data_IF_037313261325
#
_entry.id   IF_037313261325
#
_cell.length_a   1.000
_cell.length_b   1.000
_cell.length_c   1.000
_cell.angle_alpha   90.00
_cell.angle_beta   90.00
_cell.angle_gamma   90.00
#
_symmetry.space_group_name_H-M   'P 1'
#
loop_
_entity.id
_entity.type
_entity.pdbx_description
1 polymer ?
#
# COMPACT_ATOMS: atom_id res chain seq x y z
N UNK A 1 34.39 -39.13 9.61
CA UNK A 1 33.46 -38.21 8.77
C UNK A 1 32.89 -36.69 9.31
N UNK A 2 33.30 -36.10 8.92
CA UNK A 2 33.15 -34.51 8.93
C UNK A 2 31.78 -33.66 9.54
N UNK A 3 32.01 -33.24 11.14
CA UNK A 3 30.48 -32.74 11.37
C UNK A 3 30.24 -31.47 10.78
N UNK A 4 30.75 -30.92 9.57
CA UNK A 4 29.78 -29.94 9.20
C UNK A 4 28.88 -30.35 7.90
N UNK A 5 29.27 -31.44 7.66
CA UNK A 5 28.15 -32.23 6.88
C UNK A 5 26.58 -33.38 8.03
N UNK A 6 27.25 -33.15 9.15
CA UNK A 6 26.39 -33.25 10.42
C UNK A 6 24.96 -32.22 10.20
N UNK A 7 26.10 -31.53 10.39
CA UNK A 7 25.52 -29.94 11.13
C UNK A 7 24.52 -29.32 9.63
N UNK A 8 24.78 -29.65 8.27
CA UNK A 8 24.24 -29.09 7.47
C UNK A 8 22.89 -30.42 7.09
N UNK A 9 23.23 -31.57 7.42
CA UNK A 9 22.14 -32.64 7.23
C UNK A 9 21.27 -32.07 8.33
N UNK A 10 21.29 -32.15 9.55
CA UNK A 10 20.45 -31.48 10.54
C UNK A 10 19.45 -30.14 10.42
N UNK A 11 19.95 -29.55 9.23
CA UNK A 11 19.49 -28.42 9.06
C UNK A 11 18.22 -28.64 7.75
N UNK A 12 18.63 -29.41 7.09
CA UNK A 12 17.54 -29.98 6.11
C UNK A 12 16.27 -30.99 6.44
N UNK A 13 16.82 -31.36 7.26
CA UNK A 13 15.94 -32.30 8.02
C UNK A 13 14.99 -31.88 9.15
N UNK A 14 15.54 -30.69 9.28
CA UNK A 14 14.73 -29.93 10.36
C UNK A 14 13.50 -28.50 9.23
N UNK A 15 14.14 -27.87 8.42
CA UNK A 15 13.85 -27.21 7.52
C UNK A 15 13.01 -28.26 6.67
N UNK A 16 13.09 -29.43 6.08
CA UNK A 16 12.18 -30.24 5.40
C UNK A 16 11.03 -30.58 6.01
N UNK A 17 11.23 -30.96 7.45
CA UNK A 17 10.41 -31.65 8.56
C UNK A 17 8.94 -30.34 8.75
N UNK A 18 9.31 -29.22 8.87
CA UNK A 18 8.61 -28.11 8.80
C UNK A 18 8.07 -27.88 8.19
N UNK A 19 8.01 -28.21 6.49
CA UNK A 19 7.42 -27.68 5.76
C UNK A 19 6.52 -29.25 4.92
N UNK A 20 7.03 -30.41 4.92
CA UNK A 20 6.28 -31.27 4.86
C UNK A 20 5.06 -31.35 6.15
N UNK A 21 5.14 -31.18 7.21
CA UNK A 21 4.62 -31.13 8.34
C UNK A 21 3.33 -30.35 8.24
N UNK A 22 3.90 -29.03 7.53
CA UNK A 22 2.41 -27.88 7.27
C UNK A 22 1.52 -28.35 5.93
N UNK A 23 2.26 -28.81 5.08
CA UNK A 23 1.62 -29.66 4.16
C UNK A 23 0.44 -30.46 4.50
N UNK A 24 1.46 -31.14 4.99
CA UNK A 24 0.52 -32.43 5.61
C UNK A 24 -0.73 -32.01 6.80
N UNK A 25 -0.76 -30.98 7.15
CA UNK A 25 -1.88 -30.60 8.46
C UNK A 25 -2.67 -29.46 7.42
N UNK A 26 -2.02 -29.17 6.62
CA UNK A 26 -2.99 -28.19 5.42
C UNK A 26 -4.06 -29.19 4.41
N UNK A 27 -3.11 -30.21 4.25
CA UNK A 27 -3.98 -31.51 3.60
C UNK A 27 -5.13 -31.78 4.29
N UNK A 28 -5.11 -31.81 5.45
CA UNK A 28 -5.71 -32.51 6.62
C UNK A 28 -6.99 -31.53 7.08
N UNK A 29 -6.88 -30.49 7.25
CA UNK A 29 -7.64 -29.43 7.31
C UNK A 29 -8.60 -29.09 6.57
N UNK A 30 -8.74 -29.60 4.97
CA UNK A 30 -9.39 -29.25 3.36
C UNK A 30 -10.02 -30.69 3.70
N UNK A 31 -10.48 -31.85 4.58
CA UNK A 31 -11.42 -33.09 4.82
C UNK A 31 -12.29 -32.84 5.32
N UNK A 32 -12.13 -31.48 6.89
CA UNK A 32 -13.13 -31.76 7.32
C UNK A 32 -13.90 -30.15 7.62
N UNK A 33 -13.83 -29.77 6.42
CA UNK A 33 -15.02 -28.79 6.39
C UNK A 33 -16.41 -29.12 5.01
N UNK A 34 -17.09 -29.92 5.54
CA UNK A 34 -18.34 -30.21 4.56
C UNK A 34 -19.75 -31.26 5.82
N UNK A 35 -19.42 -30.70 6.85
CA UNK A 35 -20.50 -30.85 7.77
C UNK A 35 -21.43 -30.16 7.92
N UNK A 36 -22.21 -30.04 6.96
CA UNK A 36 -23.48 -29.41 7.46
C UNK A 36 -24.48 -30.00 8.17
N UNK A 37 -24.85 -29.69 9.41
CA UNK A 37 -25.47 -30.64 10.45
C UNK A 37 -27.42 -30.30 9.76
N UNK A 38 -27.62 -32.09 9.62
CA UNK A 38 -28.14 -32.73 9.62
C UNK A 38 -29.73 -32.54 10.55
N UNK A 39 -31.13 -31.87 10.61
CA UNK A 39 -31.78 -32.33 11.75
C UNK A 39 -32.57 -33.35 11.32
N UNK A 40 -32.63 -33.84 12.75
CA UNK A 40 -33.17 -35.14 12.88
C UNK A 40 -34.59 -35.99 11.90
N UNK A 41 -34.50 -36.85 11.47
CA UNK A 41 -35.34 -37.82 11.05
C UNK A 41 -36.60 -37.97 11.42
N UNK A 42 -37.88 -37.72 11.58
CA UNK A 42 -39.08 -38.26 12.34
C UNK A 42 -39.31 -39.42 11.39
N UNK A 43 -39.85 -40.30 11.83
CA UNK A 43 -40.33 -41.77 11.32
C UNK A 43 -41.83 -41.07 10.16
N UNK A 44 -41.89 -41.51 8.80
CA UNK A 44 -43.34 -41.30 7.95
C UNK A 44 -42.99 -42.41 7.57
N UNK A 45 -44.25 -43.32 7.42
CA UNK A 45 -44.54 -44.39 7.54
C UNK A 45 -45.14 -44.66 5.78
N UNK A 46 -45.01 -45.90 5.38
CA UNK A 46 -45.47 -46.37 3.92
C UNK A 46 -46.53 -45.90 3.62
N UNK A 47 -47.61 -45.73 2.83
CA UNK A 47 -48.46 -45.52 2.15
C UNK A 47 -48.71 -44.93 0.55
N UNK A 48 -48.79 -45.85 -0.64
CA UNK A 48 -48.15 -45.68 -1.88
C UNK A 48 -49.33 -44.73 -2.43
N UNK A 49 -49.53 -43.58 -3.11
CA UNK A 49 -50.33 -43.16 -4.41
C UNK A 49 -49.34 -42.42 -5.32
N UNK A 50 -49.49 -41.85 -6.54
CA UNK A 50 -48.30 -41.50 -7.46
C UNK A 50 -47.96 -40.10 -6.93
N UNK A 51 -47.01 -40.23 -8.15
CA UNK A 51 -45.89 -38.67 -8.08
C UNK A 51 -46.62 -37.45 -9.03
N UNK A 52 -46.74 -36.53 -7.76
CA UNK A 52 -46.74 -35.16 -8.25
C UNK A 52 -44.95 -34.90 -9.08
N UNK A 53 -45.01 -34.06 -9.58
CA UNK A 53 -43.52 -33.22 -9.63
C UNK A 53 -43.26 -32.36 -8.69
N UNK A 54 -42.44 -32.93 -7.37
CA UNK A 54 -42.08 -31.85 -7.09
C UNK A 54 -40.93 -30.43 -7.48
N UNK A 55 -41.50 -28.92 -7.46
CA UNK A 55 -41.27 -28.24 -8.26
C UNK A 55 -40.12 -27.36 -7.40
N UNK A 56 -38.86 -27.86 -8.13
CA UNK A 56 -37.65 -27.25 -7.44
C UNK A 56 -37.47 -25.32 -7.62
N UNK A 57 -38.11 -24.85 -6.91
CA UNK A 57 -38.26 -23.49 -6.84
C UNK A 57 -36.13 -23.09 -6.62
N UNK A 58 -35.87 -22.39 -7.20
CA UNK A 58 -34.51 -22.10 -7.36
C UNK A 58 -34.64 -21.27 -6.33
N UNK A 59 -33.33 -21.37 -5.60
CA UNK A 59 -33.56 -20.95 -4.28
C UNK A 59 -31.92 -19.32 -4.71
N UNK A 60 -33.22 -18.78 -5.65
CA UNK A 60 -32.90 -17.22 -5.27
C UNK A 60 -32.94 -16.08 -4.43
N UNK A 61 -31.40 -16.83 -3.69
CA UNK A 61 -31.00 -15.85 -2.66
C UNK A 61 -31.02 -14.30 -3.40
N UNK A 62 -31.45 -13.04 -2.71
CA UNK A 62 -31.63 -12.37 -2.86
C UNK A 62 -30.63 -11.57 -3.25
N UNK A 63 -30.58 -10.85 -4.45
CA UNK A 63 -29.22 -10.02 -4.86
C UNK A 63 -28.91 -9.19 -3.92
N UNK A 64 -29.57 -8.66 -3.21
CA UNK A 64 -29.42 -7.25 -1.78
C UNK A 64 -28.93 -8.18 -1.00
N UNK A 65 -29.36 -9.54 -0.84
CA UNK A 65 -28.51 -9.77 1.37
C UNK A 65 -27.61 -10.38 0.66
N UNK A 66 -27.16 -10.66 -0.49
CA UNK A 66 -25.64 -11.40 -0.79
C UNK A 66 -24.82 -9.60 -0.84
N UNK A 67 -25.43 -8.90 -1.40
CA UNK A 67 -24.75 -7.82 -1.40
C UNK A 67 -24.29 -6.81 0.50
N UNK A 68 -25.08 -7.19 1.02
CA UNK A 68 -25.01 -6.69 2.34
C UNK A 68 -24.15 -7.76 3.05
N UNK A 69 -23.71 -9.27 2.79
CA UNK A 69 -22.83 -10.19 3.06
C UNK A 69 -21.45 -9.81 2.75
N UNK A 70 -21.69 -9.50 1.27
CA UNK A 70 -20.34 -9.12 1.02
C UNK A 70 -19.65 -8.05 1.04
N UNK A 71 -20.80 -6.66 1.87
CA UNK A 71 -20.23 -5.44 2.80
C UNK A 71 -19.82 -5.82 3.95
N UNK A 72 -20.41 -6.89 4.76
CA UNK A 72 -20.58 -7.24 6.27
C UNK A 72 -18.85 -7.70 5.82
N UNK A 73 -18.97 -8.73 4.87
CA UNK A 73 -16.97 -9.16 4.91
C UNK A 73 -16.05 -8.00 4.97
N UNK A 74 -16.23 -7.52 3.57
CA UNK A 74 -15.30 -6.51 3.44
C UNK A 74 -15.12 -5.69 4.77
N UNK A 75 -16.17 -5.08 5.30
CA UNK A 75 -15.89 -4.44 6.79
C UNK A 75 -15.30 -5.00 7.75
N UNK A 76 -15.55 -6.11 8.16
CA UNK A 76 -14.86 -7.19 9.13
C UNK A 76 -13.18 -7.23 8.66
N UNK A 77 -13.09 -7.11 7.07
CA UNK A 77 -11.61 -7.36 7.17
C UNK A 77 -10.63 -6.50 7.25
N UNK A 78 -11.50 -5.33 6.62
CA UNK A 78 -10.89 -3.56 7.01
C UNK A 78 -10.56 -3.51 8.07
N UNK A 79 -11.84 -3.84 9.50
CA UNK A 79 -11.40 -3.71 10.78
C UNK A 79 -10.41 -4.45 11.31
N UNK A 80 -10.26 -5.05 10.81
CA UNK A 80 -8.94 -6.24 11.00
C UNK A 80 -7.64 -5.80 10.76
N UNK A 81 -7.77 -5.35 9.24
CA UNK A 81 -6.35 -4.59 9.26
C UNK A 81 -5.94 -3.49 9.74
N UNK A 82 -7.24 -2.56 9.93
CA UNK A 82 -7.16 -1.51 10.82
C UNK A 82 -6.85 -1.75 12.31
N UNK A 83 -7.45 -2.29 12.79
CA UNK A 83 -6.77 -3.35 14.20
C UNK A 83 -5.42 -3.89 14.10
N UNK A 84 -4.73 -4.31 13.54
CA UNK A 84 -3.29 -4.43 13.16
C UNK A 84 -2.25 -3.50 12.87
N UNK A 85 -2.96 -2.33 11.94
CA UNK A 85 -2.38 -1.71 11.60
C UNK A 85 -2.29 -0.33 12.84
N UNK A 86 -3.27 -0.44 13.81
CA UNK A 86 -3.14 0.44 15.18
C UNK A 86 -2.24 -0.49 15.92
N UNK A 87 -2.23 -1.54 16.22
CA UNK A 87 -1.81 -2.07 16.75
C UNK A 87 -0.03 -2.01 17.15
N UNK A 88 -0.05 -1.78 15.29
CA UNK A 88 1.79 -1.32 14.81
C UNK A 88 2.30 -0.61 15.27
N UNK A 89 1.41 0.48 15.00
CA UNK A 89 1.17 1.85 15.24
C UNK A 89 1.61 2.21 16.52
N UNK A 90 1.13 1.72 17.51
CA UNK A 90 0.97 1.73 18.88
C UNK A 90 2.50 0.94 19.15
N UNK A 91 3.05 -0.26 19.12
CA UNK A 91 4.17 -0.95 19.15
C UNK A 91 5.59 0.24 18.34
N UNK A 92 5.06 0.82 17.40
CA UNK A 92 6.26 1.93 16.86
C UNK A 92 6.30 3.09 17.92
N UNK A 93 5.21 4.02 18.08
CA UNK A 93 5.11 4.84 19.12
C UNK A 93 5.75 4.64 20.17
N UNK A 94 5.48 3.33 21.37
CA UNK A 94 6.10 2.77 22.06
C UNK A 94 7.77 3.17 21.81
N UNK A 95 8.19 2.06 20.83
CA UNK A 95 9.62 2.14 20.36
C UNK A 95 10.38 3.54 20.30
N UNK A 96 9.58 4.71 19.70
CA UNK A 96 10.04 5.58 19.82
C UNK A 96 10.50 6.48 21.23
N UNK A 97 9.02 6.71 22.20
CA UNK A 97 9.19 6.70 22.93
C UNK A 97 10.04 6.29 24.13
N UNK A 98 10.05 5.09 24.29
CA UNK A 98 11.76 4.52 24.71
C UNK A 98 12.57 5.11 24.10
N UNK A 99 12.74 5.26 22.88
CA UNK A 99 14.33 5.77 22.05
C UNK A 99 14.53 7.27 22.87
N UNK A 100 12.66 8.17 22.77
CA UNK A 100 13.26 9.70 22.97
C UNK A 100 13.54 9.62 24.37
N UNK A 101 12.91 8.92 25.38
CA UNK A 101 12.87 8.95 27.03
C UNK A 101 14.37 8.09 27.41
N UNK A 102 15.24 7.62 26.71
CA UNK A 102 16.61 6.76 26.94
C UNK A 102 17.90 8.14 26.46
N UNK A 103 17.74 8.83 24.90
CA UNK A 103 18.00 10.33 24.56
C UNK A 103 18.03 11.45 25.59
N UNK A 104 16.91 11.46 26.07
CA UNK A 104 16.70 12.80 27.21
C UNK A 104 17.43 11.77 28.47
N UNK A 105 17.71 10.47 29.05
CA UNK A 105 18.05 10.41 29.93
C UNK A 105 19.45 10.87 30.01
N UNK A 106 20.06 9.85 29.00
CA UNK A 106 21.82 10.05 28.53
C UNK A 106 21.80 11.93 28.26
N UNK A 107 21.64 12.53 27.82
CA UNK A 107 21.50 13.75 27.76
C UNK A 107 21.90 14.78 28.60
N UNK A 108 20.60 14.13 30.08
CA UNK A 108 20.84 14.41 31.23
C UNK A 108 22.01 13.87 32.66
N UNK A 109 22.31 12.66 31.96
CA UNK A 109 23.69 12.18 32.63
C UNK A 109 25.10 12.88 32.08
N UNK A 110 24.65 13.78 30.82
CA UNK A 110 25.95 13.91 30.19
C UNK A 110 25.95 15.35 30.73
N UNK A 111 25.17 16.15 31.57
CA UNK A 111 24.98 17.36 31.60
C UNK A 111 25.24 17.62 32.98
N UNK A 112 24.80 16.38 33.67
CA UNK A 112 25.33 16.21 35.29
C UNK A 112 26.93 15.89 35.27
N UNK A 113 27.45 15.14 34.23
CA UNK A 113 28.81 14.70 34.22
C UNK A 113 29.68 16.00 33.91
N UNK A 114 29.39 16.61 32.94
CA UNK A 114 29.88 18.39 32.36
C UNK A 114 29.98 19.21 34.16
N UNK A 115 28.94 19.21 34.12
CA UNK A 115 28.64 20.09 35.51
C UNK A 115 29.58 19.33 36.51
N UNK A 116 30.01 18.34 37.15
CA UNK A 116 30.83 17.97 37.79
C UNK A 116 32.03 17.88 37.50
N UNK A 117 32.10 17.71 36.32
CA UNK A 117 33.99 18.82 35.88
C UNK A 117 33.99 19.88 35.82
N UNK A 118 33.49 20.68 35.89
CA UNK A 118 33.43 22.05 35.86
C UNK A 118 33.41 22.61 37.23
N UNK A 119 32.82 21.87 38.57
CA UNK A 119 32.87 22.23 39.88
C UNK A 119 34.52 21.75 40.69
N UNK A 120 34.79 20.66 40.28
CA UNK A 120 35.99 20.15 40.46
C UNK A 120 37.33 20.98 40.07
N UNK A 121 36.94 21.43 38.66
CA UNK A 121 37.95 22.85 38.28
C UNK A 121 37.70 23.76 38.62
N UNK A 122 36.99 24.68 39.43
CA UNK A 122 36.60 25.58 40.53
C UNK A 122 37.20 25.63 41.59
N UNK A 123 37.46 24.79 41.93
CA UNK A 123 37.76 24.36 43.53
C UNK A 123 39.41 24.12 43.56
N UNK A 124 39.85 24.21 42.84
CA UNK A 124 41.68 24.43 42.34
C UNK A 124 42.22 25.79 42.33
N UNK A 125 42.11 26.98 42.30
CA UNK A 125 42.26 27.83 42.07
C UNK A 125 41.75 28.97 42.77
N UNK A 126 42.63 28.92 44.44
CA UNK A 126 42.53 29.25 45.24
C UNK A 126 43.60 29.99 46.35
N UNK A 127 44.64 31.33 46.53
CA UNK A 127 45.65 31.31 46.93
C UNK A 127 45.94 32.49 47.64
N UNK A 128 45.12 33.39 48.86
CA UNK A 128 45.35 34.61 49.28
C UNK A 128 46.78 34.97 49.42
N UNK A 129 46.69 36.93 49.23
CA UNK A 129 48.03 37.27 49.82
C UNK A 129 47.97 38.02 51.18
N UNK A 130 49.32 38.13 51.80
CA UNK A 130 49.67 38.35 53.32
C UNK A 130 49.48 40.17 53.32
N UNK A 131 50.04 40.65 54.16
CA UNK A 131 49.77 42.29 55.34
C UNK A 131 50.42 42.25 56.48
N UNK A 132 51.24 43.36 56.26
CA UNK A 132 52.68 43.57 57.60
C UNK A 132 52.47 45.20 57.34
N UNK A 133 52.38 45.68 58.59
CA UNK A 133 52.71 47.05 59.09
C UNK A 133 53.08 46.53 61.02
N UNK A 134 53.32 47.41 62.23
CA UNK A 134 54.24 48.17 62.29
C UNK A 134 54.72 48.14 64.01
N UNK A 135 56.03 48.78 64.10
CA UNK A 135 56.49 48.94 65.38
C UNK A 135 57.50 50.38 65.53
N UNK A 136 57.31 50.79 66.93
CA UNK A 136 57.76 52.07 66.94
C UNK A 136 58.56 52.40 67.89
N UNK A 137 59.63 52.32 68.17
CA UNK A 137 60.39 53.44 69.18
C UNK A 137 61.28 54.40 68.84
N UNK A 138 61.59 55.22 67.95
CA UNK A 138 62.28 56.57 67.45
C UNK A 138 62.02 57.97 68.10
N UNK A 139 61.12 58.27 68.80
CA UNK A 139 60.36 59.40 68.91
C UNK A 139 60.73 60.86 69.14
N UNK A 140 61.98 61.06 69.70
CA UNK A 140 62.31 62.31 69.64
C UNK A 140 63.59 63.05 68.53
N UNK A 141 64.20 61.95 68.04
CA UNK A 141 64.93 62.88 67.39
C UNK A 141 64.55 63.10 65.69
N UNK A 142 62.85 62.32 65.78
CA UNK A 142 61.38 62.95 64.57
C UNK A 142 61.17 64.22 64.83
N UNK A 143 61.39 64.80 66.14
CA UNK A 143 60.83 66.03 65.36
C UNK A 143 60.95 67.40 65.04
N UNK A 144 62.69 67.71 65.21
CA UNK A 144 63.47 68.46 64.13
C UNK A 144 63.76 67.95 62.79
N UNK A 145 63.59 66.80 62.46
CA UNK A 145 63.42 65.87 60.87
C UNK A 145 62.24 65.95 60.20
N UNK A 146 61.08 66.07 61.01
CA UNK A 146 59.54 66.35 60.85
C UNK A 146 59.27 68.02 60.00
N UNK A 147 60.32 68.94 60.82
CA UNK A 147 59.81 70.18 59.82
C UNK A 147 60.65 70.59 58.89
N UNK A 148 61.54 69.73 58.24
CA UNK A 148 62.21 70.03 57.01
C UNK A 148 61.38 68.53 56.23
N UNK A 149 61.27 67.05 56.39
CA UNK A 149 60.92 66.45 56.02
C UNK A 149 59.00 66.86 55.70
N UNK A 150 58.45 67.52 56.70
CA UNK A 150 56.71 68.36 56.16
C UNK A 150 57.01 69.11 55.10
N UNK A 151 58.40 69.67 54.71
CA UNK A 151 58.23 70.74 53.29
C UNK A 151 58.36 70.31 52.46
N UNK A 152 59.06 69.03 52.62
CA UNK A 152 59.72 67.93 51.31
C UNK A 152 58.20 67.55 51.38
N UNK A 153 57.58 66.43 52.08
CA UNK A 153 56.59 66.03 51.67
C UNK A 153 55.33 66.46 51.00
N UNK A 154 54.87 68.41 51.37
CA UNK A 154 54.12 68.83 50.86
C UNK A 154 54.48 69.34 49.57
N UNK A 155 55.61 69.33 49.10
CA UNK A 155 55.92 69.47 47.44
C UNK A 155 55.51 68.28 46.82
N UNK A 156 55.90 66.80 47.58
CA UNK A 156 56.26 65.31 47.26
C UNK A 156 54.64 64.99 47.05
N UNK A 157 53.71 65.49 47.27
CA UNK A 157 52.65 64.94 48.21
C UNK A 157 51.39 66.08 46.73
N UNK A 158 52.02 67.14 46.85
CA UNK A 158 51.34 67.98 45.83
C UNK A 158 51.22 67.51 44.42
N UNK A 159 53.11 67.09 44.31
CA UNK A 159 53.15 66.47 42.75
C UNK A 159 52.43 64.87 42.66
N UNK A 160 52.81 63.85 44.14
CA UNK A 160 51.68 62.54 44.10
C UNK A 160 50.37 62.60 43.73
N UNK A 161 49.84 63.77 44.29
CA UNK A 161 48.28 63.99 43.94
C UNK A 161 47.72 64.22 42.75
N UNK A 162 48.46 65.82 41.70
CA UNK A 162 48.13 65.35 40.44
C UNK A 162 49.28 64.71 39.59
N UNK A 163 50.18 63.83 39.91
CA UNK A 163 50.08 62.39 39.04
C UNK A 163 48.94 61.43 39.40
N UNK A 164 48.28 60.91 40.13
CA UNK A 164 47.36 59.90 40.66
C UNK A 164 46.32 60.71 39.93
N UNK A 165 45.77 61.81 39.87
CA UNK A 165 44.39 62.52 39.76
C UNK A 165 45.01 62.70 37.67
N UNK A 166 45.84 62.87 37.58
CA UNK A 166 46.38 62.33 35.90
C UNK A 166 46.38 61.18 35.59
N UNK A 167 46.13 60.02 36.32
CA UNK A 167 46.37 58.31 36.25
C UNK A 167 45.00 58.00 36.21
N UNK A 168 44.03 58.53 37.35
CA UNK A 168 42.39 58.23 36.95
C UNK A 168 41.82 58.88 35.89
N UNK A 169 42.80 60.09 35.44
CA UNK A 169 42.00 60.65 33.87
C UNK A 169 42.10 59.56 32.99
N UNK A 170 43.35 59.33 33.10
CA UNK A 170 43.66 58.39 31.86
C UNK A 170 43.16 57.18 32.15
N UNK A 171 42.94 56.67 33.18
CA UNK A 171 42.47 55.01 33.56
C UNK A 171 40.97 55.25 33.28
N UNK A 172 40.44 56.34 33.70
CA UNK A 172 38.65 56.88 33.19
C UNK A 172 38.66 56.90 31.96
N UNK A 173 39.45 57.38 30.94
CA UNK A 173 39.32 57.81 29.17
C UNK A 173 39.64 56.42 28.75
N UNK A 174 40.75 54.82 29.00
CA UNK A 174 40.89 54.00 28.61
C UNK A 174 40.00 52.88 28.87
N UNK A 175 39.03 53.39 29.98
CA UNK A 175 37.67 52.44 30.27
C UNK A 175 36.65 52.72 29.42
N UNK A 176 36.16 54.04 29.16
CA UNK A 176 35.32 54.43 28.35
C UNK A 176 35.71 54.40 26.72
N UNK A 177 36.99 54.33 26.48
CA UNK A 177 37.14 54.08 25.19
C UNK A 177 36.90 52.00 24.71
N UNK A 178 37.23 51.37 25.76
CA UNK A 178 36.85 49.71 25.88
C UNK A 178 35.67 49.51 26.25
N UNK A 179 34.85 50.53 26.95
CA UNK A 179 33.45 50.50 26.98
C UNK A 179 32.47 50.46 25.37
N UNK A 180 32.91 51.65 24.70
CA UNK A 180 32.75 51.68 23.54
C UNK A 180 32.63 50.74 22.79
N UNK A 181 34.09 50.34 22.30
CA UNK A 181 34.58 49.44 21.31
C UNK A 181 33.63 47.98 22.20
N UNK A 182 33.36 47.75 23.13
CA UNK A 182 33.10 46.33 23.87
C UNK A 182 31.15 46.34 22.99
N UNK A 183 30.64 47.71 23.38
CA UNK A 183 29.38 47.82 22.62
C UNK A 183 29.41 47.98 21.32
N UNK A 184 30.14 48.29 20.41
CA UNK A 184 30.41 48.06 18.87
C UNK A 184 30.45 46.85 18.60
N UNK A 185 31.31 46.19 19.46
CA UNK A 185 31.76 44.43 19.01
C UNK A 185 30.60 43.56 19.27
N UNK A 186 29.64 44.22 20.33
CA UNK A 186 28.32 43.43 20.84
C UNK A 186 26.81 44.03 20.17
N UNK A 187 27.49 44.93 18.91
CA UNK A 187 26.07 45.21 18.13
C UNK A 187 26.24 44.01 16.90
N UNK A 188 27.34 44.37 16.36
CA UNK A 188 28.34 43.50 15.20
C UNK A 188 28.02 42.10 15.37
N UNK A 189 28.13 41.82 16.41
CA UNK A 189 27.90 40.30 16.92
C UNK A 189 26.21 39.87 16.49
N UNK A 190 25.57 40.72 17.45
CA UNK A 190 23.95 40.66 17.26
C UNK A 190 23.66 40.15 15.88
N UNK A 191 24.36 41.45 14.70
CA UNK A 191 23.63 42.16 13.67
C UNK A 191 24.09 40.10 12.62
N UNK A 192 25.53 39.62 12.90
CA UNK A 192 25.71 39.00 12.37
C UNK A 192 25.01 37.37 12.77
N UNK A 193 24.54 37.49 13.82
CA UNK A 193 24.27 36.28 14.33
C UNK A 193 22.42 36.34 13.81
N UNK A 194 21.97 37.65 13.51
CA UNK A 194 20.87 37.35 13.02
C UNK A 194 20.56 37.40 11.87
N UNK A 195 21.59 37.58 11.01
CA UNK A 195 21.24 37.70 9.04
C UNK A 195 21.86 35.92 9.48
N UNK A 196 23.16 35.21 10.08
CA UNK A 196 22.76 34.06 9.94
C UNK A 196 21.63 33.41 10.04
N UNK A 197 20.90 33.67 11.38
CA UNK A 197 19.67 33.12 11.57
C UNK A 197 18.63 32.75 10.40
N UNK A 198 18.78 34.13 9.74
CA UNK A 198 17.19 34.37 9.00
C UNK A 198 17.57 33.77 7.37
N UNK A 199 19.50 33.93 7.41
CA UNK A 199 20.04 32.76 6.16
C UNK A 199 19.71 31.66 6.36
N UNK A 200 19.53 31.10 7.24
CA UNK A 200 19.47 29.62 7.68
C UNK A 200 17.87 29.46 7.65
N UNK A 201 16.93 29.85 8.04
CA UNK A 201 15.68 29.77 7.89
C UNK A 201 15.13 29.72 6.71
N UNK A 202 15.79 30.90 5.28
CA UNK A 202 15.45 30.77 4.29
C UNK A 202 16.13 29.21 3.41
N UNK A 203 17.19 29.40 3.87
CA UNK A 203 17.53 27.72 3.39
C UNK A 203 16.57 26.77 3.81
N UNK A 204 16.43 26.31 4.96
CA UNK A 204 15.87 25.55 5.86
C UNK A 204 14.07 25.09 5.15
N UNK A 205 13.73 26.45 4.49
CA UNK A 205 12.08 26.64 4.31
C UNK A 205 12.03 25.91 2.41
N UNK A 206 13.07 26.75 1.73
CA UNK A 206 13.16 26.38 0.30
C UNK A 206 13.58 24.70 0.36
N UNK A 207 14.63 24.22 1.45
CA UNK A 207 14.96 22.70 1.43
C UNK A 207 13.41 21.98 1.50
N UNK A 208 12.50 22.15 2.47
CA UNK A 208 11.78 22.12 2.87
C UNK A 208 10.33 22.32 2.09
N UNK A 209 9.99 23.35 1.26
CA UNK A 209 9.36 23.51 0.21
C UNK A 209 9.81 22.62 -1.49
N UNK A 210 10.70 22.35 -1.65
CA UNK A 210 11.24 21.72 -2.92
C UNK A 210 11.16 20.00 -2.52
N UNK A 211 11.74 19.82 -1.13
CA UNK A 211 11.11 18.39 -0.94
C UNK A 211 9.73 17.76 -0.51
N UNK A 212 8.53 18.85 -0.46
CA UNK A 212 7.80 18.66 -0.62
C UNK A 212 7.03 18.51 -2.21
N UNK A 213 7.20 19.45 -2.88
CA UNK A 213 6.94 19.49 -4.41
C UNK A 213 7.53 17.80 -5.16
N UNK A 214 8.74 17.58 -4.58
CA UNK A 214 9.62 16.16 -5.08
C UNK A 214 8.77 14.92 -4.32
N UNK A 215 8.04 14.75 -3.46
CA UNK A 215 7.08 13.74 -3.08
C UNK A 215 6.17 13.90 -3.55
N UNK A 216 5.49 15.21 -4.05
CA UNK A 216 4.32 15.31 -4.48
C UNK A 216 4.12 14.83 -5.70
N UNK A 217 5.12 15.15 -6.77
CA UNK A 217 5.37 14.69 -7.82
C UNK A 217 6.05 12.98 -8.37
N UNK A 218 6.94 12.54 -6.94
CA UNK A 218 6.77 11.12 -7.23
C UNK A 218 5.46 10.49 -6.78
N UNK A 219 4.87 10.71 -5.74
CA UNK A 219 3.15 10.05 -5.77
C UNK A 219 2.19 9.86 -6.75
N UNK A 220 2.61 11.70 -7.85
CA UNK A 220 1.49 11.82 -9.02
C UNK A 220 2.05 10.82 -9.89
N UNK A 221 3.48 10.23 -9.93
CA UNK A 221 3.82 9.61 -10.96
C UNK A 221 4.00 8.08 -10.84
N UNK A 222 4.05 7.51 -9.55
CA UNK A 222 3.39 6.28 -9.16
C UNK A 222 2.18 5.58 -9.43
N UNK A 223 1.48 6.77 -8.79
CA UNK A 223 -0.15 6.86 -8.74
C UNK A 223 -0.88 6.78 -10.85
N UNK A 224 -0.10 7.54 -11.31
CA UNK A 224 -0.21 7.53 -12.74
C UNK A 224 0.01 5.93 -13.54
N UNK A 225 1.62 5.70 -13.06
CA UNK A 225 1.93 4.42 -13.48
C UNK A 225 1.06 2.87 -12.80
N UNK A 226 0.41 3.36 -11.51
CA UNK A 226 -0.05 2.16 -11.25
C UNK A 226 -1.86 1.66 -11.84
N UNK A 227 -2.10 3.00 -12.60
CA UNK A 227 -3.68 3.43 -12.84
C UNK A 227 -3.49 2.98 -14.44
N UNK A 228 -2.01 3.00 -15.13
CA UNK A 228 -1.77 2.72 -16.70
C UNK A 228 -1.59 1.39 -16.59
N UNK A 229 -0.75 0.54 -15.72
CA UNK A 229 -0.70 -0.92 -15.76
C UNK A 229 -1.84 -1.62 -14.91
N UNK A 230 -2.44 -1.37 -14.49
CA UNK A 230 -4.22 -1.51 -14.10
C UNK A 230 -5.01 -1.93 -14.93
N UNK A 231 -5.35 -0.64 -16.21
CA UNK A 231 -5.73 -0.79 -17.32
C UNK A 231 -5.29 -1.32 -18.54
N UNK A 232 -4.12 -1.37 -18.47
CA UNK A 232 -3.28 -2.36 -19.71
C UNK A 232 -3.96 -4.10 -19.02
N UNK A 233 -3.53 -4.44 -17.89
CA UNK A 233 -3.76 -5.63 -17.22
C UNK A 233 -5.35 -6.03 -17.73
N UNK A 234 -5.95 -4.87 -17.35
CA UNK A 234 -7.38 -5.73 -17.28
C UNK A 234 -8.23 -5.24 -19.04
N UNK A 235 -7.49 -4.37 -19.87
CA UNK A 235 -7.65 -4.74 -21.19
C UNK A 235 -6.95 -6.12 -21.98
N UNK A 236 -6.18 -6.40 -21.39
CA UNK A 236 -5.44 -7.59 -21.64
C UNK A 236 -5.96 -8.76 -21.48
N UNK A 237 -7.15 -8.30 -19.89
CA UNK A 237 -7.56 -9.74 -19.72
C UNK A 237 -9.04 -9.82 -20.32
N UNK A 238 -9.24 -8.53 -20.72
CA UNK A 238 -10.88 -8.40 -21.42
C UNK A 238 -10.89 -9.29 -22.54
N UNK A 239 -8.92 -8.86 -23.46
CA UNK A 239 -9.08 -9.21 -24.78
C UNK A 239 -8.51 -11.10 -24.59
N UNK A 240 -8.05 -11.25 -23.93
CA UNK A 240 -7.89 -12.69 -23.37
C UNK A 240 -9.16 -13.68 -23.12
N UNK A 241 -10.39 -13.00 -22.62
CA UNK A 241 -11.40 -13.41 -22.44
C UNK A 241 -12.41 -13.49 -23.43
N UNK A 242 -12.42 -12.24 -24.16
CA UNK A 242 -13.09 -12.31 -25.76
C UNK A 242 -12.77 -13.57 -26.75
N UNK A 243 -10.73 -13.57 -26.83
CA UNK A 243 -10.44 -14.18 -27.30
C UNK A 243 -10.76 -16.34 -27.40
N UNK A 244 -10.77 -15.93 -25.61
CA UNK A 244 -10.95 -17.65 -25.42
C UNK A 244 -12.44 -17.89 -25.57
N UNK A 245 -13.17 -16.63 -25.33
CA UNK A 245 -14.85 -17.10 -25.76
C UNK A 245 -15.35 -17.09 -27.06
N UNK A 246 -14.00 -16.55 -27.98
CA UNK A 246 -14.63 -16.69 -29.68
C UNK A 246 -14.11 -18.21 -29.82
N UNK A 247 -12.50 -18.23 -29.41
CA UNK A 247 -12.37 -20.14 -29.34
C UNK A 247 -13.23 -20.75 -29.14
N UNK A 248 -13.51 -20.83 -27.97
CA UNK A 248 -15.08 -21.74 -27.49
C UNK A 248 -16.37 -21.51 -28.84
N UNK A 249 -16.22 -20.78 -28.91
CA UNK A 249 -17.70 -20.64 -30.18
C UNK A 249 -17.17 -21.17 -31.22
N UNK A 250 -15.74 -20.80 -31.92
CA UNK A 250 -15.47 -21.55 -33.24
C UNK A 250 -15.48 -22.91 -32.61
N UNK A 251 -15.00 -23.40 -31.47
CA UNK A 251 -14.81 -25.10 -31.19
C UNK A 251 -16.13 -25.67 -30.89
N UNK A 252 -16.89 -24.96 -30.88
CA UNK A 252 -17.99 -25.53 -30.03
C UNK A 252 -19.12 -25.76 -31.30
N UNK A 253 -19.14 -24.97 -32.30
CA UNK A 253 -19.82 -24.33 -33.18
C UNK A 253 -19.26 -24.13 -34.65
N UNK A 254 -18.36 -24.53 -34.76
CA UNK A 254 -17.70 -24.35 -36.02
C UNK A 254 -17.51 -25.32 -37.26
N UNK A 255 -17.92 -26.68 -36.88
CA UNK A 255 -18.28 -27.73 -37.77
C UNK A 255 -19.69 -28.32 -37.86
N UNK A 256 -20.53 -27.53 -36.68
CA UNK A 256 -22.08 -27.99 -36.89
C UNK A 256 -22.55 -26.97 -37.94
N UNK A 257 -23.54 -28.12 -38.67
CA UNK A 257 -23.90 -27.48 -40.03
C UNK A 257 -25.57 -28.24 -39.65
N UNK A 258 -25.92 -27.36 -39.69
CA UNK A 258 -27.75 -26.95 -38.99
C UNK A 258 -28.67 -26.98 -40.41
N UNK A 259 -29.68 -28.16 -40.56
CA UNK A 259 -30.23 -28.16 -41.46
C UNK A 259 -31.79 -28.14 -41.26
N UNK A 260 -32.63 -27.63 -41.95
CA UNK A 260 -33.81 -28.03 -41.57
C UNK A 260 -34.52 -29.26 -42.59
N UNK A 261 -34.87 -30.52 -41.89
CA UNK A 261 -35.70 -31.08 -42.59
C UNK A 261 -37.15 -31.24 -42.57
N UNK A 262 -37.64 -31.28 -43.56
CA UNK A 262 -39.34 -30.42 -43.95
C UNK A 262 -40.13 -31.47 -43.83
N UNK A 263 -39.45 -32.73 -44.26
CA UNK A 263 -40.27 -33.55 -45.13
C UNK A 263 -39.62 -35.00 -45.11
N UNK A 264 -39.89 -36.57 -44.91
CA UNK A 264 -39.86 -37.98 -45.54
C UNK A 264 -40.65 -38.29 -46.46
N UNK A 265 -40.31 -38.04 -47.62
CA UNK A 265 -41.14 -38.83 -49.07
C UNK A 265 -40.84 -40.08 -48.48
N UNK A 266 -41.82 -41.11 -48.92
CA UNK A 266 -41.79 -42.50 -49.21
C UNK A 266 -41.08 -42.52 -50.91
N UNK A 267 -41.39 -42.18 -51.70
CA UNK A 267 -40.67 -42.03 -53.18
C UNK A 267 -40.71 -41.06 -53.73
N UNK A 268 -39.44 -41.04 -54.54
CA UNK A 268 -38.79 -39.98 -55.61
C UNK A 268 -39.60 -38.85 -56.28
N UNK A 269 -40.57 -39.42 -56.76
CA UNK A 269 -41.31 -38.58 -57.60
C UNK A 269 -42.19 -37.53 -56.70
N UNK A 270 -42.64 -38.04 -55.47
CA UNK A 270 -42.90 -37.17 -53.86
C UNK A 270 -42.40 -36.18 -53.45
N UNK A 271 -40.83 -36.71 -53.37
CA UNK A 271 -39.92 -35.78 -52.93
C UNK A 271 -39.46 -34.64 -53.70
N UNK A 272 -39.70 -35.09 -55.05
CA UNK A 272 -39.09 -33.95 -56.16
C UNK A 272 -40.55 -32.81 -56.27
N UNK A 273 -41.70 -33.28 -56.46
CA UNK A 273 -42.83 -32.50 -56.11
C UNK A 273 -42.47 -31.86 -54.63
N UNK A 274 -41.97 -32.15 -53.71
CA UNK A 274 -42.17 -31.15 -52.29
C UNK A 274 -40.62 -30.20 -52.58
N UNK A 275 -40.01 -31.03 -53.10
CA UNK A 275 -38.24 -30.06 -53.20
C UNK A 275 -38.99 -29.10 -54.42
N UNK A 276 -39.22 -29.21 -55.26
CA UNK A 276 -39.86 -28.24 -56.61
C UNK A 276 -40.87 -27.35 -55.89
N UNK A 277 -41.65 -27.07 -54.99
CA UNK A 277 -42.60 -26.30 -54.03
C UNK A 277 -41.53 -25.79 -53.15
N UNK A 278 -40.45 -26.01 -53.05
CA UNK A 278 -39.67 -25.35 -51.94
C UNK A 278 -38.66 -24.34 -52.79
N UNK A 279 -38.16 -25.03 -53.61
CA UNK A 279 -37.34 -24.48 -54.53
C UNK A 279 -37.59 -23.09 -55.23
N UNK A 280 -39.20 -23.09 -55.79
CA UNK A 280 -40.23 -22.18 -56.43
C UNK A 280 -40.24 -20.74 -54.83
N UNK A 281 -40.22 -21.36 -53.91
CA UNK A 281 -40.06 -20.41 -52.90
C UNK A 281 -39.03 -19.65 -52.60
N UNK A 282 -37.75 -20.40 -53.65
CA UNK A 282 -35.95 -19.76 -53.21
C UNK A 282 -35.42 -20.41 -52.35
N UNK A 283 -35.61 -21.39 -51.57
CA UNK A 283 -35.31 -22.73 -50.57
C UNK A 283 -34.24 -23.20 -51.25
N UNK A 284 -32.92 -23.23 -50.64
CA UNK A 284 -32.14 -24.43 -50.87
C UNK A 284 -32.24 -25.41 -50.69
N UNK A 285 -32.66 -26.52 -51.52
CA UNK A 285 -33.30 -27.75 -51.15
C UNK A 285 -32.02 -28.89 -51.25
N UNK A 286 -31.79 -29.88 -50.45
CA UNK A 286 -31.29 -30.90 -50.32
C UNK A 286 -31.98 -32.12 -50.48
N UNK A 287 -31.95 -33.06 -51.57
CA UNK A 287 -32.57 -34.80 -50.98
C UNK A 287 -31.04 -35.58 -50.50
N UNK A 288 -31.83 -36.16 -49.20
CA UNK A 288 -30.88 -37.38 -49.07
C UNK A 288 -31.89 -38.64 -48.86
N UNK A 289 -31.59 -39.84 -49.76
CA UNK A 289 -32.11 -40.85 -49.43
C UNK A 289 -31.67 -41.74 -47.81
N UNK A 290 -32.38 -42.30 -47.65
CA UNK A 290 -32.75 -42.49 -46.34
C UNK A 290 -33.63 -44.66 -46.48
N UNK A 291 -32.93 -45.51 -45.13
CA UNK A 291 -33.71 -46.71 -45.44
C UNK A 291 -34.81 -46.40 -44.77
N UNK A 292 -36.30 -45.36 -44.81
CA UNK A 292 -37.36 -45.29 -44.70
C UNK A 292 -38.02 -44.34 -45.90
N UNK A 293 -37.03 -43.40 -46.89
CA UNK A 293 -37.92 -43.05 -47.90
C UNK A 293 -36.58 -41.57 -48.61
N UNK A 294 -37.14 -40.61 -48.77
CA UNK A 294 -36.10 -39.65 -49.09
C UNK A 294 -36.39 -38.17 -48.33
N UNK A 295 -35.23 -37.79 -47.68
CA UNK A 295 -35.89 -37.24 -46.89
C UNK A 295 -35.34 -35.59 -47.36
N UNK A 296 -36.04 -34.90 -47.10
CA UNK A 296 -36.05 -33.73 -47.90
C UNK A 296 -35.80 -31.96 -46.62
N UNK A 297 -34.16 -31.86 -47.24
CA UNK A 297 -33.73 -30.61 -46.38
C UNK A 297 -33.27 -29.63 -47.18
N UNK A 298 -33.86 -28.55 -45.90
CA UNK A 298 -33.50 -27.02 -46.71
C UNK A 298 -32.49 -26.37 -45.78
N UNK A 299 -31.36 -26.21 -46.14
CA UNK A 299 -30.03 -24.81 -46.30
C UNK A 299 -29.76 -25.99 -45.54
N UNK A 300 -27.89 -25.19 -46.00
CA UNK A 300 -26.90 -25.55 -45.01
C UNK A 300 -26.23 -24.39 -44.24
N UNK A 301 -27.45 -24.37 -42.91
CA UNK A 301 -27.36 -22.93 -41.85
C UNK A 301 -26.01 -23.29 -40.95
N UNK A 302 -25.76 -22.13 -40.35
CA UNK A 302 -23.92 -22.05 -39.48
C UNK A 302 -24.28 -22.23 -38.08
N UNK A 303 -25.94 -21.61 -37.66
CA UNK A 303 -26.07 -21.63 -36.35
C UNK A 303 -27.62 -22.24 -36.57
N UNK A 304 -27.81 -22.80 -35.13
CA UNK A 304 -29.25 -23.23 -34.99
C UNK A 304 -30.12 -22.33 -34.98
N UNK A 305 -29.95 -20.69 -35.18
CA UNK A 305 -31.08 -20.02 -34.67
C UNK A 305 -31.13 -19.36 -35.80
N UNK A 306 -30.63 -19.85 -37.12
CA UNK A 306 -30.79 -19.32 -38.74
C UNK A 306 -31.60 -20.47 -39.14
N UNK A 307 -31.34 -21.78 -38.68
CA UNK A 307 -32.31 -23.23 -38.93
C UNK A 307 -33.39 -23.02 -38.80
N UNK A 308 -34.00 -22.03 -37.32
CA UNK A 308 -34.63 -22.56 -36.80
C UNK A 308 -35.64 -20.91 -37.24
N UNK A 309 -35.47 -19.90 -37.49
CA UNK A 309 -35.64 -19.07 -38.38
C UNK A 309 -36.48 -19.29 -39.62
N UNK A 310 -35.76 -19.79 -40.48
CA UNK A 310 -35.87 -21.04 -41.56
C UNK A 310 -37.15 -22.03 -41.45
N UNK A 311 -37.19 -22.71 -40.53
CA UNK A 311 -38.12 -23.90 -39.95
C UNK A 311 -39.60 -23.04 -39.99
N UNK A 312 -39.32 -21.41 -38.88
CA UNK A 312 -40.38 -20.88 -38.83
C UNK A 312 -41.30 -20.10 -40.02
N UNK A 313 -40.61 -20.00 -40.37
CA UNK A 313 -40.84 -19.16 -41.98
C UNK A 313 -41.35 -20.44 -42.89
N UNK A 314 -40.83 -21.61 -43.16
CA UNK A 314 -41.32 -22.55 -43.40
C UNK A 314 -42.78 -23.47 -43.50
N UNK A 315 -42.67 -23.06 -41.77
CA UNK A 315 -44.25 -23.48 -40.88
C UNK A 315 -45.07 -22.61 -40.87
N UNK A 316 -44.77 -20.98 -41.11
CA UNK A 316 -45.94 -20.32 -41.68
C UNK A 316 -46.60 -20.15 -43.00
N UNK A 317 -45.73 -20.41 -43.61
CA UNK A 317 -46.27 -20.89 -45.06
C UNK A 317 -47.12 -21.54 -45.37
N UNK A 318 -48.57 -21.47 -45.45
CA UNK A 318 -49.54 -22.17 -45.34
C UNK A 318 -49.97 -22.96 -47.02
N UNK A 319 -49.15 -22.57 -48.02
CA UNK A 319 -49.12 -22.96 -49.40
C UNK A 319 -48.20 -23.68 -49.36
N UNK A 320 -47.04 -23.86 -48.71
CA UNK A 320 -46.12 -25.25 -48.60
C UNK A 320 -47.32 -26.49 -47.50
N UNK A 321 -47.91 -26.26 -46.75
CA UNK A 321 -48.29 -27.08 -45.87
C UNK A 321 -47.44 -28.26 -45.07
N UNK A 322 -46.08 -27.34 -44.61
CA UNK A 322 -45.25 -28.58 -43.96
C UNK A 322 -45.09 -28.12 -43.12
N UNK A 323 -45.91 -28.26 -41.76
CA UNK A 323 -45.69 -27.93 -40.40
C UNK A 323 -44.70 -28.83 -39.62
N UNK A 324 -44.27 -30.10 -40.38
CA UNK A 324 -43.57 -31.13 -39.56
C UNK A 324 -42.53 -30.63 -39.85
N UNK A 325 -41.43 -29.30 -39.84
CA UNK A 325 -40.57 -29.19 -40.01
C UNK A 325 -39.83 -29.09 -39.03
N UNK A 326 -38.55 -29.63 -38.67
CA UNK A 326 -37.63 -29.57 -37.78
C UNK A 326 -36.12 -29.22 -37.90
N UNK A 327 -35.65 -29.10 -36.87
CA UNK A 327 -33.99 -28.53 -37.02
C UNK A 327 -32.90 -29.54 -37.20
N UNK A 328 -31.93 -30.19 -37.44
CA UNK A 328 -31.11 -30.70 -37.54
C UNK A 328 -29.89 -30.98 -37.94
N UNK A 329 -29.01 -31.34 -36.63
CA UNK A 329 -27.44 -30.90 -37.14
C UNK A 329 -27.16 -32.15 -37.81
N UNK A 330 -26.61 -31.55 -39.55
CA UNK A 330 -26.48 -32.51 -40.11
C UNK A 330 -25.03 -32.22 -40.62
N UNK A 331 -24.71 -33.52 -40.46
CA UNK A 331 -22.90 -33.69 -41.17
C UNK A 331 -23.39 -34.42 -42.24
N UNK A 332 -23.05 -33.98 -43.50
CA UNK A 332 -22.35 -34.34 -45.00
C UNK A 332 -22.17 -35.45 -44.96
N UNK A 333 -22.22 -36.08 -46.19
CA UNK A 333 -22.04 -37.86 -46.07
C UNK A 333 -20.67 -38.36 -46.23
N UNK A 334 -19.76 -37.45 -47.02
CA UNK A 334 -18.46 -37.38 -46.88
C UNK A 334 -17.52 -36.97 -45.96
N UNK A 335 -18.31 -36.71 -44.80
CA UNK A 335 -17.57 -36.40 -44.00
C UNK A 335 -17.88 -37.55 -42.45
N UNK A 336 -19.24 -38.17 -42.92
CA UNK A 336 -19.41 -39.52 -41.58
C UNK A 336 -18.87 -40.51 -41.63
#
# INVERSE_FOLDING_TARGET
MNNKQRWMGGVVLLGGGVLLAALLLKGKEEIHHNQVPTPPVENVQEHGAPAEPVQLQPLTVDVETEKRLLEEQRRAREKAVAEQEAKSAEFLRQQQQVEAEAARKAAEEYAAMNQRRNANQQTSDSIPPELIEDEKTKAEQKKLEQLKAKNEQAKADANKTAQQTAEQKRLAETAKLKAEEAKKKAEEAKKAAEQKSSAEKLAAEKKAAEKKAADEKAKADAAAKKLAEEKKKKAEEAKKKAEAEKARDLLENGDKQWMVQVALAANEANADAVAAKLRAKGYKVTKSPTSKGIRIMVGPSKDRETADATRKKINADDSLNMKSAWVIDWVPLDKR
#
